data_IF_764878736285
#
_entry.id   IF_764878736285
#
_cell.length_a   1.000
_cell.length_b   1.000
_cell.length_c   1.000
_cell.angle_alpha   90.00
_cell.angle_beta   90.00
_cell.angle_gamma   90.00
#
_symmetry.space_group_name_H-M   'P 1'
#
loop_
_entity.id
_entity.type
_entity.pdbx_description
1 polymer ?
#
# COMPACT_ATOMS: atom_id res chain seq x y z
N UNK A 1 -23.98 -12.33 -12.90
CA UNK A 1 -23.43 -12.27 -11.57
C UNK A 1 -22.14 -13.28 -11.74
N UNK A 2 -21.94 -14.63 -12.10
CA UNK A 2 -20.54 -15.41 -12.04
C UNK A 2 -19.55 -14.29 -13.29
N UNK A 3 -20.18 -14.23 -13.78
CA UNK A 3 -19.14 -13.29 -15.58
C UNK A 3 -18.52 -11.81 -14.31
N UNK A 4 -19.28 -10.83 -13.31
CA UNK A 4 -18.95 -10.10 -13.17
C UNK A 4 -18.16 -10.29 -11.61
N UNK A 5 -18.10 -11.56 -10.90
CA UNK A 5 -17.54 -11.77 -9.90
C UNK A 5 -15.93 -12.18 -10.61
N UNK A 6 -16.09 -12.91 -11.63
CA UNK A 6 -14.59 -13.50 -12.20
C UNK A 6 -14.05 -12.09 -12.68
N UNK A 7 -14.24 -11.15 -13.15
CA UNK A 7 -13.88 -9.94 -13.43
C UNK A 7 -13.38 -9.28 -12.03
N UNK A 8 -13.98 -9.04 -11.16
CA UNK A 8 -13.21 -8.28 -9.76
C UNK A 8 -12.30 -9.33 -9.43
N UNK A 9 -13.18 -10.27 -9.34
CA UNK A 9 -11.91 -11.60 -8.34
C UNK A 9 -10.48 -11.06 -9.67
N UNK A 10 -10.34 -11.12 -10.65
CA UNK A 10 -9.03 -11.28 -11.51
C UNK A 10 -8.32 -10.03 -11.28
N UNK A 11 -9.28 -8.91 -11.33
CA UNK A 11 -9.13 -7.72 -11.04
C UNK A 11 -7.89 -7.29 -9.29
N UNK A 12 -8.51 -7.83 -8.38
CA UNK A 12 -7.87 -7.75 -7.30
C UNK A 12 -6.89 -8.62 -6.92
N UNK A 13 -6.98 -10.41 -7.66
CA UNK A 13 -6.07 -11.24 -7.49
C UNK A 13 -4.76 -10.69 -8.66
N UNK A 14 -5.16 -10.01 -9.29
CA UNK A 14 -3.72 -9.19 -10.25
C UNK A 14 -3.09 -8.40 -9.65
N UNK A 15 -3.72 -8.10 -8.75
CA UNK A 15 -3.10 -6.65 -7.83
C UNK A 15 -3.55 -5.33 -8.49
N UNK A 16 -3.92 -5.25 -9.49
CA UNK A 16 -4.46 -4.23 -10.28
C UNK A 16 -5.11 -3.16 -9.19
N UNK A 17 -6.04 -3.17 -8.08
CA UNK A 17 -6.90 -2.78 -7.38
C UNK A 17 -5.57 -1.86 -6.59
N UNK A 18 -4.73 -2.68 -5.18
CA UNK A 18 -3.79 -1.95 -4.72
C UNK A 18 -3.07 -0.73 -5.69
N UNK A 19 -2.55 -1.54 -6.75
CA UNK A 19 -1.65 -0.49 -7.62
C UNK A 19 -2.36 0.65 -7.99
N UNK A 20 -3.71 0.63 -8.54
CA UNK A 20 -4.24 1.99 -8.26
C UNK A 20 -4.38 3.10 -6.96
N UNK A 21 -4.75 2.44 -6.06
CA UNK A 21 -3.85 2.71 -4.86
C UNK A 21 -2.78 3.62 -4.27
N UNK A 22 -1.60 2.46 -4.74
CA UNK A 22 -0.57 3.65 -4.80
C UNK A 22 -0.41 4.35 -6.40
N UNK A 23 -0.80 4.48 -6.64
CA UNK A 23 -0.96 5.86 -8.27
C UNK A 23 -1.83 6.92 -7.41
N UNK A 24 -2.95 7.00 -7.23
CA UNK A 24 -3.83 7.77 -6.36
C UNK A 24 -2.75 8.80 -4.59
N UNK A 25 -1.89 7.50 -4.25
CA UNK A 25 -1.07 8.28 -3.14
C UNK A 25 0.13 8.69 -4.21
N UNK A 26 0.30 8.56 -4.93
CA UNK A 26 1.62 9.42 -5.53
C UNK A 26 1.53 10.69 -5.74
N UNK A 27 0.62 10.41 -6.62
CA UNK A 27 -0.50 11.61 -7.28
C UNK A 27 -1.05 12.65 -6.00
N UNK A 28 -1.39 12.13 -5.38
CA UNK A 28 -1.51 12.80 -3.89
C UNK A 28 -0.74 13.90 -3.30
N UNK A 29 0.87 13.09 -3.08
CA UNK A 29 2.07 13.58 -2.04
C UNK A 29 2.35 14.69 -3.68
N UNK A 30 2.44 14.56 -4.82
CA UNK A 30 2.53 15.58 -6.26
C UNK A 30 1.72 16.49 -5.87
N UNK A 31 0.55 16.77 -5.94
CA UNK A 31 -0.54 17.56 -5.65
C UNK A 31 -0.13 18.44 -3.74
N UNK A 32 -0.09 17.79 -3.04
CA UNK A 32 0.08 18.72 -1.62
C UNK A 32 1.74 19.50 -1.92
N UNK A 33 2.53 18.99 -2.50
CA UNK A 33 4.02 19.56 -2.83
C UNK A 33 4.03 20.60 -3.80
N UNK A 34 2.89 20.51 -4.77
CA UNK A 34 3.17 21.71 -5.77
C UNK A 34 3.70 21.24 -7.03
N UNK A 35 3.74 19.88 -6.88
CA UNK A 35 4.55 19.11 -7.48
C UNK A 35 4.14 18.90 -9.02
N UNK A 36 4.51 19.56 -10.79
CA UNK A 36 3.92 18.67 -11.64
C UNK A 36 3.99 17.37 -11.54
N UNK A 37 2.53 17.10 -12.16
CA UNK A 37 2.28 15.97 -12.53
C UNK A 37 3.51 15.07 -13.37
N UNK A 38 4.08 14.63 -12.57
CA UNK A 38 4.88 13.73 -13.52
C UNK A 38 4.31 12.09 -13.36
N UNK A 39 3.55 11.77 -14.67
CA UNK A 39 2.70 10.57 -14.73
C UNK A 39 4.65 9.27 -15.05
N UNK A 40 5.21 9.74 -15.30
CA UNK A 40 6.51 8.46 -15.11
C UNK A 40 6.57 8.09 -13.56
N UNK A 41 6.67 8.60 -12.56
CA UNK A 41 6.56 8.06 -11.48
C UNK A 41 5.08 7.48 -10.85
N UNK A 42 4.24 8.00 -10.97
CA UNK A 42 2.79 7.69 -10.75
C UNK A 42 2.77 6.28 -11.70
N UNK A 43 3.35 6.22 -12.72
CA UNK A 43 3.30 4.46 -13.69
C UNK A 43 4.20 4.17 -12.96
N UNK A 44 5.16 4.31 -12.46
CA UNK A 44 6.31 3.20 -12.24
C UNK A 44 6.00 3.02 -10.88
N UNK A 45 5.41 3.44 -9.97
CA UNK A 45 4.58 3.13 -8.78
C UNK A 45 3.39 2.22 -9.07
N UNK A 46 2.17 2.44 -10.06
CA UNK A 46 1.53 1.28 -10.20
C UNK A 46 2.07 -0.04 -10.55
N UNK A 47 2.79 0.19 -11.65
CA UNK A 47 3.30 -1.21 -12.27
C UNK A 47 4.32 -1.52 -11.12
N UNK A 48 4.91 -0.86 -10.65
CA UNK A 48 5.91 -1.43 -9.29
C UNK A 48 5.01 -2.13 -8.13
N UNK A 49 4.03 -1.77 -8.07
CA UNK A 49 2.82 -2.27 -7.06
C UNK A 49 2.66 -3.37 -7.86
N UNK A 50 1.88 -3.60 -8.80
CA UNK A 50 1.58 -5.06 -9.54
C UNK A 50 2.34 -5.76 -9.45
N UNK A 51 3.99 -5.47 -10.04
CA UNK A 51 4.79 -6.59 -9.74
C UNK A 51 5.31 -7.04 -8.24
N UNK A 52 5.31 -6.03 -7.40
CA UNK A 52 5.99 -6.54 -6.15
C UNK A 52 4.97 -7.34 -5.29
N UNK A 53 2.99 -6.72 -5.55
CA UNK A 53 2.43 -7.75 -4.83
C UNK A 53 2.04 -8.99 -5.36
N UNK A 54 1.72 -9.34 -6.64
CA UNK A 54 2.31 -10.80 -7.34
C UNK A 54 3.17 -11.14 -7.20
N UNK A 55 4.65 -11.00 -6.88
CA UNK A 55 5.74 -11.63 -6.07
C UNK A 55 5.58 -12.07 -5.35
N UNK A 56 4.92 -11.55 -4.14
CA UNK A 56 4.65 -11.60 -2.97
C UNK A 56 3.77 -12.64 -2.51
N UNK A 57 2.16 -12.66 -3.50
CA UNK A 57 1.63 -13.40 -3.77
C UNK A 57 1.66 -15.06 -4.45
N UNK A 58 2.72 -14.77 -5.22
CA UNK A 58 2.41 -15.82 -5.75
C UNK A 58 3.95 -16.87 -5.97
N UNK A 59 4.75 -16.46 -5.26
CA UNK A 59 5.82 -16.71 -5.34
C UNK A 59 6.33 -18.08 -4.68
N UNK A 60 5.41 -18.18 -3.07
CA UNK A 60 5.59 -19.59 -2.65
C UNK A 60 4.78 -20.09 -3.63
N UNK A 61 3.70 -20.01 -4.34
CA UNK A 61 3.16 -20.97 -5.05
C UNK A 61 3.64 -21.58 -5.97
N UNK A 62 4.51 -20.71 -6.52
CA UNK A 62 5.07 -21.07 -7.72
C UNK A 62 6.50 -22.05 -7.29
N UNK A 63 6.78 -21.70 -5.92
CA UNK A 63 7.45 -22.87 -5.77
C UNK A 63 7.20 -24.20 -5.26
N UNK A 64 6.05 -24.28 -4.86
CA UNK A 64 5.38 -25.70 -4.07
C UNK A 64 4.73 -26.62 -5.24
N UNK A 65 4.39 -25.97 -6.36
CA UNK A 65 3.08 -26.50 -7.27
C UNK A 65 4.07 -26.43 -8.91
N UNK A 66 4.85 -27.14 -9.06
CA UNK A 66 4.91 -27.53 -10.92
C UNK A 66 3.85 -28.59 -11.59
N UNK A 67 2.58 -28.82 -10.90
CA UNK A 67 1.31 -29.31 -11.84
C UNK A 67 0.40 -27.98 -12.07
N UNK A 68 0.35 -28.45 -12.89
CA UNK A 68 -0.90 -27.38 -14.06
C UNK A 68 -1.28 -26.00 -13.27
N UNK A 69 -1.01 -25.09 -13.87
CA UNK A 69 -1.35 -23.59 -13.93
C UNK A 69 -2.73 -23.51 -14.45
N UNK A 70 -3.76 -23.11 -13.56
CA UNK A 70 -4.68 -23.02 -13.97
C UNK A 70 -4.63 -21.56 -15.11
N UNK A 71 -6.12 -21.46 -15.75
CA UNK A 71 -6.14 -20.58 -16.87
C UNK A 71 -6.13 -19.15 -16.55
N UNK A 72 -6.97 -18.96 -15.71
CA UNK A 72 -7.19 -17.70 -14.88
C UNK A 72 -5.13 -17.01 -14.15
N UNK A 73 -4.42 -18.18 -13.66
CA UNK A 73 -2.97 -17.94 -12.98
C UNK A 73 -2.30 -17.68 -14.17
N UNK A 74 -3.01 -18.52 -15.52
CA UNK A 74 -1.90 -17.82 -16.92
C UNK A 74 -2.23 -16.22 -17.35
N UNK A 75 -3.35 -16.10 -17.14
CA UNK A 75 -3.52 -14.76 -17.36
C UNK A 75 -3.02 -13.32 -16.44
N UNK A 76 -2.82 -14.16 -15.40
CA UNK A 76 -2.28 -13.34 -13.95
C UNK A 76 -0.46 -12.97 -14.55
N UNK A 77 -0.09 -14.77 -14.79
CA UNK A 77 1.33 -14.48 -15.32
C UNK A 77 1.84 -13.47 -16.70
N UNK A 78 0.64 -13.69 -17.67
CA UNK A 78 1.24 -12.65 -18.68
C UNK A 78 0.91 -11.49 -18.27
N UNK A 79 -0.22 -10.94 -17.17
CA UNK A 79 -0.01 -9.49 -16.75
C UNK A 79 0.78 -8.67 -15.89
N UNK A 80 1.63 -10.07 -15.10
CA UNK A 80 2.80 -9.93 -14.70
C UNK A 80 4.23 -9.25 -15.40
N UNK A 81 4.23 -9.95 -16.35
CA UNK A 81 5.46 -9.60 -17.15
C UNK A 81 5.23 -8.30 -18.59
N UNK A 82 4.01 -8.28 -18.62
CA UNK A 82 3.46 -6.85 -18.98
C UNK A 82 4.02 -5.97 -18.10
N UNK A 83 3.24 -6.27 -16.89
CA UNK A 83 3.53 -4.89 -15.89
C UNK A 83 4.83 -4.99 -15.07
N UNK A 84 6.02 -5.93 -15.66
CA UNK A 84 7.81 -6.18 -15.20
C UNK A 84 8.34 -5.00 -16.17
N UNK A 85 7.89 -5.29 -17.45
CA UNK A 85 8.36 -4.46 -19.19
C UNK A 85 7.87 -3.09 -18.79
N UNK A 86 6.71 -2.73 -18.38
CA UNK A 86 6.26 -1.31 -18.30
C UNK A 86 6.89 -0.61 -16.86
N UNK A 87 6.87 -1.29 -15.94
CA UNK A 87 7.71 -1.03 -14.78
C UNK A 87 9.14 -0.14 -15.21
N UNK A 88 9.75 -1.24 -15.65
CA UNK A 88 11.36 -0.89 -16.38
C UNK A 88 11.14 0.41 -17.01
N UNK A 89 10.22 0.38 -17.99
CA UNK A 89 10.47 1.36 -19.42
C UNK A 89 10.34 2.92 -18.10
N UNK A 90 9.55 2.75 -17.48
CA UNK A 90 9.21 3.97 -16.34
C UNK A 90 10.10 4.02 -15.78
N UNK A 91 11.03 3.13 -15.34
CA UNK A 91 12.35 2.54 -14.21
C UNK A 91 13.22 4.15 -15.17
N UNK A 92 13.49 3.51 -16.48
CA UNK A 92 14.24 4.65 -16.79
C UNK A 92 14.61 5.74 -17.28
N UNK A 93 13.04 6.02 -16.99
CA UNK A 93 12.98 7.71 -17.10
C UNK A 93 12.84 8.00 -15.52
N UNK A 94 13.25 7.74 -14.53
CA UNK A 94 13.34 8.29 -13.60
C UNK A 94 14.87 9.03 -13.02
N UNK A 95 15.30 10.17 -12.48
CA UNK A 95 16.33 10.25 -12.11
C UNK A 95 17.78 9.55 -11.61
N UNK A 96 18.33 9.72 -11.48
CA UNK A 96 19.53 8.90 -10.71
C UNK A 96 19.27 8.58 -9.19
N UNK A 97 18.47 9.46 -8.34
CA UNK A 97 18.75 9.45 -6.99
C UNK A 97 17.31 8.93 -6.88
N UNK A 98 15.94 8.65 -7.61
CA UNK A 98 15.11 7.68 -7.55
C UNK A 98 14.91 7.31 -7.90
N UNK A 99 15.92 5.96 -9.18
CA UNK A 99 16.27 5.07 -9.60
C UNK A 99 17.27 4.16 -7.71
N UNK A 100 17.81 4.96 -7.22
CA UNK A 100 19.08 4.49 -6.38
C UNK A 100 17.38 4.20 -4.76
N UNK A 101 16.87 4.96 -4.55
CA UNK A 101 15.66 5.08 -3.78
C UNK A 101 15.00 4.07 -4.06
N UNK A 102 13.84 3.85 -5.02
CA UNK A 102 13.44 2.93 -6.00
C UNK A 102 14.25 1.09 -6.03
N UNK A 103 15.57 1.07 -5.99
CA UNK A 103 16.42 0.08 -5.80
C UNK A 103 16.31 -0.74 -4.18
N UNK A 104 16.35 0.56 -3.61
CA UNK A 104 16.56 0.36 -1.99
C UNK A 104 15.09 0.06 -1.32
N UNK A 105 13.68 0.99 -1.71
CA UNK A 105 12.88 -0.01 -1.51
C UNK A 105 12.29 -1.18 -2.16
N UNK A 106 13.23 -1.37 -3.08
CA UNK A 106 12.11 -2.82 -3.74
C UNK A 106 13.35 -3.95 -3.09
N UNK A 107 14.87 -4.00 -2.85
CA UNK A 107 15.56 -4.54 -1.59
C UNK A 107 14.67 -4.56 -0.47
N UNK A 108 14.07 -3.75 0.04
CA UNK A 108 13.17 -4.58 1.19
C UNK A 108 12.17 -4.94 1.00
N UNK A 109 11.28 -5.34 -0.34
CA UNK A 109 10.82 -5.91 -1.12
C UNK A 109 11.27 -7.29 -0.94
N UNK A 110 11.98 -7.43 -1.26
CA UNK A 110 13.01 -8.76 -1.58
C UNK A 110 13.46 -9.39 -0.15
N UNK A 111 14.37 -8.49 0.52
CA UNK A 111 14.11 -8.97 2.11
C UNK A 111 13.04 -9.45 2.46
N UNK A 112 11.57 -8.81 1.97
CA UNK A 112 10.05 -9.52 2.77
C UNK A 112 9.81 -10.76 2.33
N UNK A 113 10.67 -11.19 1.01
CA UNK A 113 9.53 -11.67 0.27
C UNK A 113 10.58 -13.13 0.42
N UNK A 114 11.87 -13.29 0.12
CA UNK A 114 12.54 -13.70 -0.18
C UNK A 114 13.61 -14.75 0.28
N UNK A 115 13.31 -15.91 1.04
CA UNK A 115 14.36 -16.81 2.33
C UNK A 115 15.93 -16.95 2.34
N UNK A 116 16.65 -15.31 2.51
CA UNK A 116 17.26 -15.05 2.40
C UNK A 116 18.06 -15.16 4.12
N UNK A 117 17.26 -15.45 4.89
CA UNK A 117 18.10 -15.54 6.13
C UNK A 117 17.80 -17.71 6.40
N UNK A 118 18.65 -17.98 7.71
CA UNK A 118 18.93 -19.10 7.66
C UNK A 118 17.65 -19.72 8.39
N UNK A 119 17.90 -21.30 7.80
CA UNK A 119 16.81 -21.74 8.02
C UNK A 119 15.55 -21.54 6.91
N UNK A 120 15.95 -21.03 5.83
CA UNK A 120 15.13 -20.06 4.55
C UNK A 120 14.01 -19.35 4.80
N UNK A 121 14.10 -18.56 6.16
CA UNK A 121 13.14 -17.76 6.60
C UNK A 121 13.83 -16.42 5.38
N UNK A 122 11.88 -15.59 5.93
CA UNK A 122 12.41 -13.91 4.91
C UNK A 122 11.81 -13.41 6.38
N UNK A 123 12.34 -12.01 5.64
CA UNK A 123 11.67 -10.93 7.15
C UNK A 123 10.12 -10.87 7.12
N UNK A 124 9.08 -11.66 6.31
CA UNK A 124 7.98 -11.83 6.64
C UNK A 124 7.54 -12.44 7.73
N UNK A 125 8.46 -13.69 8.05
CA UNK A 125 8.71 -14.87 9.19
C UNK A 125 8.89 -13.90 10.59
N UNK A 126 9.22 -12.81 10.42
CA UNK A 126 10.05 -12.53 12.06
C UNK A 126 8.57 -11.69 12.24
N UNK A 127 8.36 -12.56 13.84
CA UNK A 127 6.93 -11.87 14.82
C UNK A 127 7.56 -10.46 14.48
N UNK A 128 5.99 -9.44 14.19
CA UNK A 128 5.55 -8.39 14.21
C UNK A 128 6.21 -7.47 13.08
N UNK A 129 7.12 -7.86 12.22
CA UNK A 129 7.78 -7.10 11.71
C UNK A 129 7.07 -6.70 10.21
N UNK A 130 6.15 -7.48 9.92
CA UNK A 130 5.85 -7.39 8.65
C UNK A 130 4.87 -6.03 8.46
N UNK A 131 4.13 -5.29 9.76
CA UNK A 131 3.49 -3.84 9.32
C UNK A 131 4.55 -3.14 9.35
N UNK A 132 5.37 -3.21 9.57
CA UNK A 132 6.48 -2.22 10.11
C UNK A 132 7.45 -1.82 8.36
N UNK A 133 7.49 -3.16 7.52
CA UNK A 133 8.10 -3.00 6.69
C UNK A 133 6.96 -2.59 5.17
N UNK A 134 5.84 -3.20 5.38
CA UNK A 134 5.10 -2.65 4.36
C UNK A 134 4.45 -1.10 4.45
N UNK A 135 4.73 -0.89 6.04
CA UNK A 135 4.29 1.13 5.80
C UNK A 135 5.20 1.72 5.64
N UNK A 136 7.03 1.10 5.60
CA UNK A 136 8.13 1.62 5.01
C UNK A 136 8.38 1.72 3.55
N UNK A 137 7.93 0.49 3.20
CA UNK A 137 7.58 0.86 1.86
C UNK A 137 6.80 1.53 0.86
N UNK A 138 5.68 1.32 1.79
CA UNK A 138 4.33 2.10 0.81
C UNK A 138 4.60 3.80 1.00
N UNK A 139 5.65 4.25 2.40
CA UNK A 139 5.91 5.95 2.67
C UNK A 139 6.94 5.78 1.19
N UNK A 140 7.87 4.73 1.12
CA UNK A 140 9.29 5.07 0.31
C UNK A 140 8.80 5.13 -1.06
N UNK A 141 7.51 4.21 -1.39
CA UNK A 141 7.28 4.58 -2.87
C UNK A 141 6.21 5.32 -3.02
N UNK A 142 5.42 5.64 -1.96
CA UNK A 142 4.37 6.82 -2.08
C UNK A 142 4.11 8.26 -2.27
N UNK A 143 5.64 8.21 -1.15
CA UNK A 143 5.91 9.84 -0.90
C UNK A 143 7.37 10.20 -1.06
N UNK A 144 8.28 9.29 -1.07
CA UNK A 144 10.08 9.42 -0.85
C UNK A 144 10.18 9.59 -2.29
N UNK A 145 9.77 8.88 -3.06
CA UNK A 145 10.06 8.20 -4.61
C UNK A 145 9.87 10.20 -4.88
N UNK A 146 7.98 10.20 -5.11
CA UNK A 146 7.80 11.43 -5.84
C UNK A 146 8.84 12.75 -5.67
N UNK A 147 8.71 12.79 -4.13
CA UNK A 147 9.54 13.84 -4.07
C UNK A 147 11.12 14.26 -4.19
N UNK A 148 11.86 12.54 -4.23
CA UNK A 148 13.26 12.61 -4.93
C UNK A 148 12.99 13.09 -5.93
N UNK A 149 12.24 12.81 -6.78
CA UNK A 149 12.15 12.76 -8.42
C UNK A 149 11.91 14.36 -8.63
N UNK A 150 11.00 15.01 -8.02
CA UNK A 150 11.00 16.16 -8.09
C UNK A 150 11.94 17.27 -7.09
N UNK A 151 13.10 17.05 -6.96
CA UNK A 151 13.92 17.40 -6.34
C UNK A 151 13.43 18.08 -5.12
N UNK A 152 12.68 18.13 -4.47
CA UNK A 152 12.10 18.59 -2.80
C UNK A 152 13.12 18.16 -2.04
N UNK A 153 13.87 19.20 -0.80
CA UNK A 153 14.27 18.84 -0.19
C UNK A 153 13.87 18.48 0.91
N UNK A 154 14.74 16.95 1.73
CA UNK A 154 14.07 17.03 2.72
C UNK A 154 13.52 17.99 3.78
N UNK A 155 12.62 18.05 4.01
CA UNK A 155 11.68 19.28 5.33
C UNK A 155 11.20 18.49 6.45
N UNK A 156 10.21 19.55 7.53
CA UNK A 156 9.68 18.90 8.38
C UNK A 156 8.06 18.67 7.68
N UNK A 157 7.79 19.04 6.34
CA UNK A 157 6.54 18.95 5.79
C UNK A 157 6.60 17.73 5.18
N UNK A 158 7.59 17.11 4.49
CA UNK A 158 8.38 16.04 3.75
C UNK A 158 8.17 14.92 5.22
N UNK A 159 8.79 15.16 6.60
CA UNK A 159 8.74 14.24 7.22
C UNK A 159 7.42 14.11 7.83
N UNK A 160 6.66 14.93 7.99
CA UNK A 160 4.96 14.58 8.68
C UNK A 160 4.48 14.14 7.37
N UNK A 161 4.60 14.51 6.15
CA UNK A 161 3.23 13.31 5.03
C UNK A 161 4.31 11.92 4.74
N UNK A 162 5.84 11.78 5.27
CA UNK A 162 5.83 10.28 5.53
C UNK A 162 5.23 9.96 6.48
N UNK A 163 5.35 10.30 7.82
CA UNK A 163 5.08 10.08 9.22
C UNK A 163 3.23 9.61 9.07
N UNK A 164 2.70 10.42 8.44
CA UNK A 164 0.58 10.96 7.95
C UNK A 164 0.47 9.46 7.46
N UNK A 165 1.50 9.18 6.02
CA UNK A 165 1.57 7.91 4.91
C UNK A 165 1.59 6.76 6.05
N UNK A 166 2.56 6.68 7.14
CA UNK A 166 2.65 5.65 7.84
C UNK A 166 1.74 4.96 8.41
N UNK A 167 0.95 6.03 9.31
CA UNK A 167 -0.05 5.70 10.06
C UNK A 167 -1.24 5.49 9.43
N UNK A 168 -1.57 6.12 8.16
CA UNK A 168 -2.89 5.65 7.32
C UNK A 168 -2.58 4.26 6.57
N UNK A 169 -1.36 3.81 6.25
CA UNK A 169 -0.95 2.23 5.93
C UNK A 169 -0.82 1.65 6.74
N UNK A 170 -0.51 2.08 7.97
CA UNK A 170 -0.69 1.11 9.14
C UNK A 170 -2.12 0.58 9.73
N UNK A 171 -2.73 1.78 10.13
CA UNK A 171 -3.96 1.33 9.99
C UNK A 171 -4.82 0.93 9.39
N UNK A 172 -4.69 0.72 7.65
CA UNK A 172 -5.51 -0.07 6.98
C UNK A 172 -4.68 -1.45 7.08
N UNK A 173 -3.39 -1.42 7.20
CA UNK A 173 -2.49 -3.10 7.65
C UNK A 173 -3.44 -4.03 9.02
N UNK A 174 -3.63 -2.99 9.99
CA UNK A 174 -4.56 -3.60 11.01
C UNK A 174 -6.00 -4.05 10.42
N UNK A 175 -6.90 -3.27 9.47
CA UNK A 175 -8.06 -3.75 9.08
C UNK A 175 -7.76 -5.12 8.62
N UNK A 176 -6.98 -5.50 7.60
CA UNK A 176 -6.83 -6.56 6.85
C UNK A 176 -5.49 -7.75 7.83
N UNK A 177 -5.15 -7.49 8.88
CA UNK A 177 -4.54 -8.25 9.98
C UNK A 177 -5.97 -8.85 10.60
N UNK A 178 -6.54 -7.75 10.98
CA UNK A 178 -8.31 -8.66 11.81
C UNK A 178 -8.91 -9.45 10.97
N UNK A 179 -8.98 -9.32 9.46
CA UNK A 179 -9.62 -10.03 8.40
C UNK A 179 -9.30 -11.56 8.75
N UNK A 180 -7.92 -11.53 8.21
CA UNK A 180 -7.07 -12.28 8.07
C UNK A 180 -6.23 -13.39 9.25
N UNK A 181 -7.09 -13.24 10.82
CA UNK A 181 -6.51 -13.77 11.91
C UNK A 181 -6.28 -15.06 12.19
N UNK A 182 -7.84 -15.93 11.40
CA UNK A 182 -7.51 -16.67 11.60
C UNK A 182 -6.72 -17.88 10.13
N UNK A 183 -6.61 -17.14 8.97
CA UNK A 183 -5.90 -17.66 7.99
C UNK A 183 -4.93 -17.44 8.10
N UNK A 184 -3.94 -16.31 8.92
CA UNK A 184 -2.52 -15.84 8.97
C UNK A 184 -2.20 -17.40 9.95
N UNK A 185 -0.94 -17.75 9.67
CA UNK A 185 0.35 -18.73 10.33
C UNK A 185 0.30 -17.80 11.50
N UNK A 186 -0.02 -18.43 13.03
CA UNK A 186 0.21 -18.40 13.86
C UNK A 186 1.93 -17.94 14.46
N UNK A 187 2.79 -18.39 13.75
CA UNK A 187 3.67 -17.79 13.72
C UNK A 187 4.26 -16.02 13.23
N UNK A 188 3.66 -15.71 12.58
CA UNK A 188 3.65 -14.10 11.58
C UNK A 188 3.60 -13.17 13.17
N UNK A 189 2.30 -13.96 14.18
CA UNK A 189 2.69 -12.94 15.49
C UNK A 189 1.88 -11.63 15.33
N UNK A 190 0.98 -11.84 13.75
CA UNK A 190 0.19 -10.28 13.71
C UNK A 190 -0.36 -9.85 14.93
N UNK A 191 -0.28 -7.91 14.76
CA UNK A 191 -0.69 -7.77 16.13
C UNK A 191 -1.91 -8.25 16.59
N UNK A 192 -3.33 -8.25 15.83
CA UNK A 192 -4.54 -9.06 16.61
C UNK A 192 -4.22 -10.58 16.84
N UNK A 193 -3.41 -11.30 16.77
CA UNK A 193 -2.85 -12.54 17.47
C UNK A 193 -2.02 -12.09 18.33
N UNK A 194 -1.44 -11.16 18.80
CA UNK A 194 -0.38 -10.43 20.07
C UNK A 194 -1.34 -10.04 20.96
N UNK A 195 -2.45 -8.98 20.61
CA UNK A 195 -3.05 -8.01 21.75
C UNK A 195 -4.51 -8.38 21.77
N UNK A 196 -4.94 -9.30 20.51
CA UNK A 196 -6.20 -9.76 20.32
C UNK A 196 -6.91 -8.39 19.70
N UNK A 197 -8.35 -8.65 19.10
CA UNK A 197 -8.89 -7.81 18.38
C UNK A 197 -9.32 -6.50 18.16
N UNK A 198 -9.79 -6.23 19.57
CA UNK A 198 -10.30 -5.25 20.13
C UNK A 198 -9.25 -4.48 20.78
N UNK A 199 -8.21 -4.35 21.24
CA UNK A 199 -7.07 -3.54 21.33
C UNK A 199 -6.54 -3.14 20.08
N UNK A 200 -6.31 -4.16 18.75
CA UNK A 200 -6.21 -3.48 17.69
C UNK A 200 -6.72 -2.64 16.96
N UNK A 201 -8.08 -2.37 17.21
CA UNK A 201 -8.71 -1.75 16.74
C UNK A 201 -8.72 -0.25 17.60
N UNK A 202 -8.82 -0.60 19.02
CA UNK A 202 -8.04 1.01 19.71
C UNK A 202 -6.89 1.23 19.42
N UNK A 203 -5.61 0.68 19.12
CA UNK A 203 -4.35 1.12 18.52
C UNK A 203 -4.63 1.43 17.01
N UNK A 204 -5.46 0.93 15.88
CA UNK A 204 -5.97 1.77 15.01
C UNK A 204 -6.45 3.16 15.05
N UNK A 205 -7.49 2.87 15.73
CA UNK A 205 -8.36 4.49 16.26
C UNK A 205 -7.01 5.53 17.03
N UNK A 206 -6.30 5.03 17.45
CA UNK A 206 -4.82 6.03 18.52
C UNK A 206 -4.29 6.69 17.26
N UNK A 207 -3.62 5.44 16.09
CA UNK A 207 -2.88 6.30 14.95
C UNK A 207 -3.48 7.13 14.23
N UNK A 208 -5.01 6.97 13.69
CA UNK A 208 -5.48 8.25 12.88
C UNK A 208 -5.62 9.14 14.00
N UNK A 209 -6.10 9.41 15.02
CA UNK A 209 -6.05 10.31 15.54
C UNK A 209 -4.89 11.32 16.16
N UNK A 210 -3.60 10.32 15.70
CA UNK A 210 -2.10 11.04 15.58
C UNK A 210 -1.87 11.57 14.52
N UNK A 211 -2.31 10.81 13.25
CA UNK A 211 -2.31 11.49 11.99
C UNK A 211 -3.38 13.09 12.00
N UNK A 212 -4.14 12.37 12.19
CA UNK A 212 -4.85 14.25 12.66
C UNK A 212 -4.55 15.58 13.22
N UNK A 213 -3.85 14.76 14.41
CA UNK A 213 -3.33 15.61 15.28
C UNK A 213 -2.28 16.07 14.58
N UNK A 214 -1.25 15.41 13.75
CA UNK A 214 0.06 15.83 13.11
C UNK A 214 -0.27 17.06 11.93
N UNK A 215 -1.38 16.91 11.73
CA UNK A 215 -1.90 18.19 10.66
C UNK A 215 -1.58 19.85 10.78
N UNK A 216 -1.65 19.77 12.34
CA UNK A 216 -1.54 21.11 13.05
C UNK A 216 -0.12 21.82 13.08
N UNK A 217 0.76 20.56 12.64
CA UNK A 217 2.29 20.54 12.42
C UNK A 217 2.71 21.03 11.06
N UNK A 218 2.43 21.27 10.19
CA UNK A 218 2.39 21.53 8.91
C UNK A 218 3.16 23.15 9.07
N UNK A 219 3.65 23.61 8.30
CA UNK A 219 4.25 24.73 8.29
C UNK A 219 3.44 25.98 7.46
N UNK A 220 2.39 25.39 6.34
CA UNK A 220 1.49 25.65 5.71
C UNK A 220 0.53 25.85 6.26
N UNK A 221 -0.38 26.05 7.02
CA UNK A 221 -1.82 25.26 7.83
C UNK A 221 -2.98 26.40 6.72
N UNK A 222 -2.67 25.82 6.02
CA UNK A 222 -4.08 27.44 5.28
C UNK A 222 -4.75 26.35 4.39
N UNK A 223 -5.47 25.35 4.40
CA UNK A 223 -6.10 24.62 3.28
C UNK A 223 -7.22 23.80 4.26
N UNK A 224 -8.45 24.25 4.68
CA UNK A 224 -9.64 23.66 5.14
C UNK A 224 -10.15 22.49 4.55
N UNK A 225 -10.56 22.85 3.51
CA UNK A 225 -10.51 21.53 2.05
C UNK A 225 -9.64 20.83 2.36
N UNK A 226 -8.44 19.94 2.24
CA UNK A 226 -7.50 19.04 2.58
C UNK A 226 -7.85 18.25 3.54
N UNK A 227 -7.73 19.01 5.03
CA UNK A 227 -7.77 18.77 6.28
C UNK A 227 -9.37 18.13 6.39
N UNK A 228 -10.23 18.75 5.59
CA UNK A 228 -11.64 18.19 6.11
C UNK A 228 -11.83 16.80 4.98
N UNK A 229 -10.87 16.55 3.91
CA UNK A 229 -10.56 15.26 3.12
C UNK A 229 -9.98 14.11 3.83
N UNK A 230 -9.21 14.41 4.54
CA UNK A 230 -8.25 13.94 5.86
C UNK A 230 -9.07 13.47 6.32
N UNK A 231 -9.97 14.30 7.38
CA UNK A 231 -11.05 14.03 8.24
C UNK A 231 -12.02 12.77 7.90
N UNK A 232 -12.53 13.22 6.62
CA UNK A 232 -13.26 11.90 6.22
C UNK A 232 -12.78 10.45 6.05
N UNK A 233 -11.32 10.26 5.56
CA UNK A 233 -10.42 9.48 5.01
C UNK A 233 -10.29 8.44 6.39
N UNK A 234 -9.72 9.30 7.75
CA UNK A 234 -9.90 8.60 9.00
C UNK A 234 -10.59 8.70 9.26
N UNK A 235 -11.95 9.21 9.15
CA UNK A 235 -13.48 8.41 9.41
C UNK A 235 -13.79 7.19 8.82
N UNK A 236 -13.60 7.45 7.39
CA UNK A 236 -14.20 5.84 6.74
C UNK A 236 -13.24 5.08 7.16
N UNK A 237 -11.76 5.56 7.81
CA UNK A 237 -11.05 3.69 7.89
C UNK A 237 -11.67 3.69 9.59
N UNK A 238 -11.63 4.59 10.32
CA UNK A 238 -12.33 4.05 11.28
C UNK A 238 -13.68 3.18 11.57
N UNK A 239 -14.53 3.58 10.18
CA UNK A 239 -16.04 2.70 10.25
C UNK A 239 -15.59 1.30 10.02
N UNK A 240 -14.37 1.33 9.07
CA UNK A 240 -13.98 -0.25 9.05
C UNK A 240 -13.25 -0.89 9.52
N UNK A 241 -12.18 -0.05 10.61
CA UNK A 241 -11.91 -1.22 12.08
C UNK A 241 -12.96 -1.48 12.70
N UNK A 242 -14.15 -0.37 12.87
CA UNK A 242 -15.32 -1.02 14.16
C UNK A 242 -15.77 -1.95 13.85
N UNK A 243 -16.51 -1.88 12.13
CA UNK A 243 -17.01 -3.00 11.25
C UNK A 243 -15.82 -4.66 11.15
N UNK A 244 -14.69 -4.40 11.17
CA UNK A 244 -13.60 -5.65 11.15
C UNK A 244 -13.84 -6.81 12.06
N UNK A 245 -13.79 -8.00 11.60
CA UNK A 245 -13.77 -8.50 12.42
C UNK A 245 -13.14 -10.12 11.48
N UNK A 246 -13.02 -11.25 12.32
CA UNK A 246 -12.83 -12.56 11.36
C UNK A 246 -13.58 -13.63 10.62
N UNK A 247 -15.17 -12.98 10.31
CA UNK A 247 -15.99 -13.61 9.66
C UNK A 247 -16.14 -12.57 8.21
N UNK A 248 -15.37 -11.56 8.47
CA UNK A 248 -15.72 -10.53 6.80
C UNK A 248 -15.05 -11.44 5.47
N UNK A 249 -15.83 -11.31 4.54
CA UNK A 249 -15.43 -11.60 3.26
C UNK A 249 -14.07 -10.78 2.85
N UNK A 250 -13.16 -11.46 2.38
CA UNK A 250 -11.80 -10.88 1.37
C UNK A 250 -11.96 -9.43 0.53
N UNK A 251 -13.01 -9.41 0.27
CA UNK A 251 -13.20 -8.11 -0.37
C UNK A 251 -13.91 -6.56 0.10
N UNK A 252 -13.72 -7.34 2.15
CA UNK A 252 -13.46 -5.65 3.01
C UNK A 252 -12.93 -5.45 2.91
N UNK A 253 -11.45 -5.85 2.92
CA UNK A 253 -10.34 -5.30 2.96
C UNK A 253 -9.58 -5.35 1.85
N UNK A 254 -9.81 -6.15 0.78
CA UNK A 254 -8.56 -6.21 0.03
C UNK A 254 -9.52 -5.36 -1.64
N UNK A 255 -10.75 -4.81 -1.60
CA UNK A 255 -11.81 -4.39 -2.30
C UNK A 255 -12.15 -2.76 -1.73
N UNK A 256 -12.80 -2.80 -0.75
CA UNK A 256 -13.68 -1.86 -0.18
C UNK A 256 -12.78 -0.67 0.55
N UNK A 257 -11.64 -1.15 1.44
CA UNK A 257 -10.73 -0.76 2.47
C UNK A 257 -9.74 -0.20 1.24
N UNK A 258 -9.20 -0.86 0.43
CA UNK A 258 -8.16 -0.23 -0.44
C UNK A 258 -8.73 0.69 -1.68
N UNK A 259 -9.92 0.65 -1.68
CA UNK A 259 -10.80 1.90 -2.44
C UNK A 259 -10.75 3.20 -1.58
N UNK A 260 -10.38 3.23 -0.52
CA UNK A 260 -10.19 4.37 -0.11
C UNK A 260 -9.08 5.73 -0.32
N UNK A 261 -7.91 4.97 -0.71
CA UNK A 261 -7.06 5.85 -1.22
C UNK A 261 -7.15 6.46 -2.94
N UNK A 262 -7.76 5.81 -3.28
CA UNK A 262 -8.47 5.95 -4.57
C UNK A 262 -9.56 6.88 -5.15
N UNK A 263 -10.63 6.80 -4.12
CA UNK A 263 -11.49 7.71 -3.68
C UNK A 263 -11.06 9.28 -3.02
N UNK A 264 -10.01 8.94 -2.77
CA UNK A 264 -10.01 10.50 -1.83
C UNK A 264 -8.99 11.24 -2.74
N UNK A 265 -8.20 10.51 -3.93
CA UNK A 265 -7.54 10.57 -4.80
C UNK A 265 -8.52 11.74 -6.00
N UNK A 266 -9.90 10.80 -6.26
CA UNK A 266 -10.75 11.30 -7.61
C UNK A 266 -11.80 12.04 -6.62
N UNK A 267 -11.79 12.50 -5.13
CA UNK A 267 -12.25 13.62 -4.72
C UNK A 267 -11.48 14.69 -4.76
N UNK A 268 -10.51 14.49 -4.39
CA UNK A 268 -9.45 15.74 -4.88
C UNK A 268 -9.89 16.22 -6.34
N UNK A 269 -9.34 15.75 -7.04
CA UNK A 269 -9.08 16.07 -8.89
C UNK A 269 -10.71 17.08 -9.22
N UNK A 270 -11.78 16.44 -8.45
CA UNK A 270 -12.96 16.82 -9.15
C UNK A 270 -13.29 18.22 -8.43
N UNK A 271 -13.15 18.06 -7.06
CA UNK A 271 -12.92 20.04 -5.98
C UNK A 271 -11.82 20.89 -6.56
N UNK A 272 -10.99 20.13 -7.36
CA UNK A 272 -10.01 21.36 -7.73
C UNK A 272 -10.42 22.01 -9.36
N UNK A 273 -10.94 21.10 -10.15
CA UNK A 273 -11.21 21.84 -10.92
C UNK A 273 -12.66 22.37 -11.26
#
# INVERSE_FOLDING_TARGET
MVVVKKILDFYINSSLHVALSAFALVSMTQYFFDVKDDFSVAFFAFFGTVVGYNFVKYDAIARLNKSEIKKELKAIVFFFFFSLLACFYFFLQLSWESKLSAFAFFGLTLLYTLPFFPNKQNARNWKGVKIYIVGITWVGVTVILPLVEAEIPFSKDVFLMALQRFLLIFSMVLVFDIVDVKQDDIHLQTVPQKIGVELTKKLGYLLLLLLLISEFFYTNNHHFLPFFFKLLVCGTIAIFLFFANENRSRYYASFWLESVPILWWLVLVVFEN
#
